data_IF_118290773202
#
_entry.id   IF_118290773202
#
_cell.length_a   1.000
_cell.length_b   1.000
_cell.length_c   1.000
_cell.angle_alpha   90.00
_cell.angle_beta   90.00
_cell.angle_gamma   90.00
#
_symmetry.space_group_name_H-M   'P 1'
#
loop_
_entity.id
_entity.type
_entity.pdbx_description
1 polymer ?
#
# COMPACT_ATOMS: atom_id res chain seq x y z
N UNK A 1 -24.86 12.35 28.85
CA UNK A 1 -24.19 13.60 28.77
C UNK A 1 -22.99 13.17 28.12
N UNK A 2 -23.51 13.63 26.31
CA UNK A 2 -23.11 13.24 25.16
C UNK A 2 -21.87 14.57 24.96
N UNK A 3 -20.96 14.41 24.69
CA UNK A 3 -19.45 15.40 23.97
C UNK A 3 -19.39 15.61 22.99
N UNK A 4 -20.55 16.45 21.97
CA UNK A 4 -19.81 16.17 20.94
C UNK A 4 -18.64 17.07 20.64
N UNK A 5 -17.08 16.37 20.58
CA UNK A 5 -16.12 17.70 19.80
C UNK A 5 -16.68 17.41 18.46
N UNK A 6 -16.68 19.00 17.93
CA UNK A 6 -17.19 20.00 16.98
C UNK A 6 -15.27 19.38 15.88
N UNK A 7 -15.50 19.15 15.01
CA UNK A 7 -14.04 19.00 14.59
C UNK A 7 -14.03 19.49 13.29
N UNK A 8 -14.63 21.20 12.23
CA UNK A 8 -14.07 21.33 11.71
C UNK A 8 -13.26 21.61 10.42
N UNK A 9 -13.27 21.10 9.29
CA UNK A 9 -12.59 21.61 7.76
C UNK A 9 -11.40 21.29 7.48
N UNK A 10 -12.08 20.81 6.33
CA UNK A 10 -11.28 20.63 5.14
C UNK A 10 -10.43 19.39 4.40
N UNK A 11 -11.07 18.44 4.32
CA UNK A 11 -11.18 17.98 2.84
C UNK A 11 -11.59 16.48 2.46
N UNK A 12 -13.00 16.66 2.02
CA UNK A 12 -13.87 15.78 1.41
C UNK A 12 -13.42 14.75 0.66
N UNK A 13 -12.53 13.78 0.94
CA UNK A 13 -11.98 12.67 -0.46
C UNK A 13 -13.35 11.78 0.04
N UNK A 14 -14.13 11.74 -0.96
CA UNK A 14 -15.13 10.67 -1.24
C UNK A 14 -15.55 10.20 -0.40
N UNK A 15 -16.58 9.70 -0.49
CA UNK A 15 -17.99 8.75 -0.15
C UNK A 15 -17.22 6.96 0.31
N UNK A 16 -16.13 6.76 0.68
CA UNK A 16 -16.13 5.33 0.84
C UNK A 16 -17.15 5.07 1.92
N UNK A 17 -18.04 4.67 1.48
CA UNK A 17 -18.63 3.92 2.51
C UNK A 17 -17.99 3.08 3.50
N UNK A 18 -17.14 2.95 4.42
CA UNK A 18 -16.33 2.14 5.58
C UNK A 18 -17.62 1.17 5.80
N UNK A 19 -18.05 0.30 4.98
CA UNK A 19 -19.25 -0.64 5.67
C UNK A 19 -19.07 -1.39 6.63
N UNK A 20 -18.61 -1.68 7.85
CA UNK A 20 -18.30 -2.50 8.91
C UNK A 20 -17.11 -3.80 9.08
N UNK A 21 -16.28 -4.14 7.56
CA UNK A 21 -15.92 -5.17 7.68
C UNK A 21 -14.83 -4.85 7.78
N UNK A 22 -13.63 -5.27 9.07
CA UNK A 22 -12.39 -4.56 8.99
C UNK A 22 -11.43 -5.06 8.17
N UNK A 23 -12.05 -5.91 7.04
CA UNK A 23 -11.03 -6.33 6.05
C UNK A 23 -11.59 -6.22 4.46
N UNK A 24 -10.65 -5.67 3.28
CA UNK A 24 -11.22 -5.40 2.53
C UNK A 24 -11.27 -6.67 1.14
N UNK A 25 -11.97 -7.24 0.61
CA UNK A 25 -12.00 -8.08 -0.22
C UNK A 25 -11.85 -8.38 -1.57
N UNK A 26 -10.98 -8.38 -2.53
CA UNK A 26 -10.73 -8.56 -3.46
C UNK A 26 -11.01 -9.80 -4.40
N UNK A 27 -11.77 -10.29 -5.05
CA UNK A 27 -12.16 -11.23 -5.90
C UNK A 27 -11.16 -10.73 -7.34
N UNK A 28 -9.88 -11.26 -7.67
CA UNK A 28 -9.72 -11.73 -8.89
C UNK A 28 -10.75 -12.85 -9.57
N UNK A 29 -10.70 -12.48 -10.99
CA UNK A 29 -11.54 -13.71 -11.75
C UNK A 29 -11.64 -14.87 -11.17
N UNK A 30 -10.62 -15.50 -10.65
CA UNK A 30 -10.67 -16.89 -9.70
C UNK A 30 -10.79 -17.07 -8.45
N UNK A 31 -11.62 -17.70 -8.00
CA UNK A 31 -11.54 -17.70 -6.29
C UNK A 31 -10.83 -18.00 -5.62
N UNK A 32 -9.45 -19.02 -5.87
CA UNK A 32 -8.10 -18.71 -5.73
C UNK A 32 -7.39 -17.90 -5.04
N UNK A 33 -7.56 -16.93 -6.02
CA UNK A 33 -6.74 -15.38 -5.75
C UNK A 33 -8.13 -14.35 -4.92
N UNK A 34 -8.27 -14.91 -4.29
CA UNK A 34 -9.09 -14.16 -2.85
C UNK A 34 -8.07 -12.91 -2.16
N UNK A 35 -8.12 -11.69 -2.15
CA UNK A 35 -7.34 -11.08 -1.03
C UNK A 35 -8.24 -10.58 -0.15
N UNK A 36 -7.79 -10.57 0.80
CA UNK A 36 -8.10 -10.08 2.24
C UNK A 36 -7.03 -9.56 2.77
N UNK A 37 -7.44 -8.20 3.03
CA UNK A 37 -6.76 -6.88 3.55
C UNK A 37 -7.34 -6.22 4.43
N UNK A 38 -6.69 -5.91 5.59
CA UNK A 38 -7.27 -5.21 6.43
C UNK A 38 -7.49 -3.99 6.54
N UNK A 39 -8.16 -3.48 6.51
CA UNK A 39 -8.65 -1.51 6.38
C UNK A 39 -7.26 -1.15 7.47
N UNK A 40 -7.06 -1.57 8.54
CA UNK A 40 -6.16 -1.05 9.73
C UNK A 40 -5.02 -2.09 9.86
N UNK A 41 -3.56 -1.88 10.22
CA UNK A 41 -2.76 -3.00 10.90
C UNK A 41 -2.14 -2.19 12.08
N UNK A 42 -1.89 -2.72 13.35
CA UNK A 42 -0.88 -2.56 14.28
C UNK A 42 0.00 -2.61 14.16
N UNK A 43 0.56 -4.15 13.29
CA UNK A 43 1.54 -4.40 13.47
C UNK A 43 2.41 -4.22 11.74
N UNK A 44 3.55 -3.79 11.83
CA UNK A 44 4.56 -3.30 10.73
C UNK A 44 4.64 -4.81 10.33
N UNK A 45 5.15 -5.48 10.69
CA UNK A 45 5.16 -7.15 9.78
C UNK A 45 3.80 -7.82 8.98
N UNK A 46 2.92 -7.76 9.96
CA UNK A 46 1.66 -7.80 8.84
C UNK A 46 1.27 -6.98 7.81
N UNK A 47 1.43 -5.97 8.37
CA UNK A 47 1.21 -5.08 7.21
C UNK A 47 1.92 -5.56 5.91
N UNK A 48 3.56 -5.37 6.02
CA UNK A 48 4.57 -5.58 5.31
C UNK A 48 4.32 -7.60 4.42
N UNK A 49 3.64 -8.14 5.11
CA UNK A 49 3.44 -9.80 4.86
C UNK A 49 2.30 -9.65 3.53
N UNK A 50 1.61 -8.55 3.70
CA UNK A 50 0.14 -8.42 3.18
C UNK A 50 0.78 -7.76 2.16
N UNK A 51 1.64 -6.37 1.99
CA UNK A 51 1.92 -6.09 0.94
C UNK A 51 3.05 -6.89 0.12
N UNK A 52 3.80 -7.95 0.26
CA UNK A 52 3.94 -9.17 -0.50
C UNK A 52 3.31 -10.30 -0.49
N UNK A 53 1.87 -10.34 -0.22
CA UNK A 53 0.56 -11.19 -0.62
C UNK A 53 1.12 -10.31 -2.08
N UNK A 54 -0.06 -9.20 -1.94
CA UNK A 54 -0.42 -8.40 -2.85
C UNK A 54 0.07 -8.94 -4.51
N UNK A 55 1.44 -8.21 -3.83
CA UNK A 55 2.52 -8.49 -4.71
C UNK A 55 2.33 -9.77 -6.11
N UNK A 56 2.87 -10.91 -4.68
CA UNK A 56 2.53 -12.15 -5.20
C UNK A 56 1.49 -12.61 -6.28
N UNK A 57 -0.02 -12.18 -5.69
CA UNK A 57 -0.84 -12.78 -6.13
C UNK A 57 -0.46 -11.71 -7.97
N UNK A 58 -0.67 -10.41 -7.72
CA UNK A 58 -0.09 -9.75 -9.17
C UNK A 58 0.95 -10.52 -10.18
N UNK A 59 1.77 -11.16 -9.59
CA UNK A 59 2.50 -11.79 -10.23
C UNK A 59 2.12 -13.19 -10.68
N UNK A 60 1.19 -13.80 -9.81
CA UNK A 60 0.79 -15.31 -10.42
C UNK A 60 -0.83 -14.56 -11.62
N UNK A 61 -1.24 -13.57 -11.27
CA UNK A 61 -2.20 -13.26 -12.36
C UNK A 61 -1.48 -13.08 -14.08
N UNK A 62 -0.22 -12.70 -13.71
CA UNK A 62 0.53 -12.14 -14.81
C UNK A 62 1.14 -13.78 -15.73
N UNK A 63 1.55 -14.29 -14.62
CA UNK A 63 2.31 -15.93 -15.28
C UNK A 63 1.28 -16.45 -15.96
N UNK A 64 -0.28 -16.11 -15.04
CA UNK A 64 -1.41 -16.77 -15.93
C UNK A 64 -1.95 -16.42 -17.09
N UNK A 65 -2.12 -15.34 -17.44
CA UNK A 65 -2.34 -14.47 -18.55
C UNK A 65 -1.32 -14.69 -19.37
N UNK A 66 0.24 -14.95 -18.91
CA UNK A 66 0.94 -15.69 -20.35
C UNK A 66 0.51 -17.03 -20.68
N UNK A 67 0.07 -17.64 -19.75
CA UNK A 67 -0.15 -19.16 -20.71
C UNK A 67 -2.17 -19.33 -21.49
N UNK A 68 -2.70 -18.44 -20.63
CA UNK A 68 -4.12 -17.97 -21.61
C UNK A 68 -3.78 -17.43 -22.89
N UNK A 69 -2.99 -16.39 -22.94
CA UNK A 69 -2.07 -15.96 -24.32
C UNK A 69 -1.60 -16.99 -25.06
N UNK A 70 -0.70 -17.63 -25.01
CA UNK A 70 0.00 -19.15 -25.70
C UNK A 70 -1.62 -19.88 -26.33
N UNK A 71 -2.20 -20.33 -25.32
CA UNK A 71 -3.50 -20.80 -25.71
C UNK A 71 -4.81 -20.17 -26.40
N UNK A 72 -4.84 -18.70 -26.26
CA UNK A 72 -5.47 -18.30 -27.76
C UNK A 72 -6.61 -17.85 -26.61
N UNK A 73 -6.78 -18.47 -25.12
CA UNK A 73 -7.91 -18.32 -24.47
C UNK A 73 -8.39 -17.10 -23.72
N UNK A 74 -7.27 -15.97 -23.79
CA UNK A 74 -7.24 -15.14 -23.18
C UNK A 74 -8.54 -13.86 -23.82
N UNK A 75 -9.21 -13.31 -23.07
CA UNK A 75 -10.00 -12.33 -23.49
C UNK A 75 -9.99 -11.32 -22.81
N UNK A 76 -10.30 -10.12 -23.67
CA UNK A 76 -10.14 -8.50 -23.38
C UNK A 76 -10.79 -8.42 -21.70
N UNK A 77 -11.69 -8.68 -22.01
CA UNK A 77 -12.79 -8.92 -20.65
C UNK A 77 -11.92 -9.45 -19.42
N UNK A 78 -11.03 -10.21 -19.57
CA UNK A 78 -10.65 -10.79 -17.93
C UNK A 78 -9.36 -9.86 -18.17
N UNK A 79 -8.59 -9.54 -19.25
CA UNK A 79 -7.95 -8.19 -19.05
C UNK A 79 -8.32 -7.21 -18.14
N UNK A 80 -9.70 -6.63 -18.40
CA UNK A 80 -9.42 -5.54 -18.27
C UNK A 80 -10.22 -5.42 -16.46
N UNK A 81 -10.96 -6.48 -16.45
CA UNK A 81 -11.95 -7.28 -15.37
C UNK A 81 -10.71 -7.52 -14.15
N UNK A 82 -9.21 -8.12 -14.32
CA UNK A 82 -8.57 -8.88 -13.72
C UNK A 82 -7.20 -7.18 -13.39
N UNK A 83 -7.40 -6.18 -14.24
CA UNK A 83 -6.49 -5.05 -14.32
C UNK A 83 -7.36 -4.16 -13.43
N UNK A 84 -8.62 -3.84 -13.62
CA UNK A 84 -9.22 -2.85 -12.97
C UNK A 84 -9.33 -3.23 -11.28
N UNK A 85 -9.19 -4.79 -10.93
CA UNK A 85 -9.36 -5.05 -9.39
C UNK A 85 -7.74 -4.91 -9.17
N UNK A 86 -7.09 -5.16 -9.97
CA UNK A 86 -4.98 -5.13 -9.23
C UNK A 86 -5.12 -3.57 -9.04
N UNK A 87 -6.01 -2.66 -9.73
CA UNK A 87 -5.40 -1.29 -9.80
C UNK A 87 -6.33 -0.85 -8.20
N UNK A 88 -7.32 -1.18 -7.72
CA UNK A 88 -7.91 -1.05 -6.80
C UNK A 88 -7.31 -1.86 -5.70
N UNK A 89 -6.97 -2.75 -5.60
CA UNK A 89 -6.21 -3.35 -4.44
C UNK A 89 -4.59 -2.72 -4.09
N UNK A 90 -3.89 -1.90 -5.00
CA UNK A 90 -3.13 -1.36 -5.04
C UNK A 90 -3.18 0.26 -4.29
N UNK A 91 -4.04 0.91 -5.18
CA UNK A 91 -4.42 2.44 -4.68
C UNK A 91 -5.41 1.65 -3.14
N UNK A 92 -5.86 0.62 -2.42
CA UNK A 92 -6.57 0.25 -0.61
C UNK A 92 -4.87 0.19 -0.04
N UNK A 93 -4.17 -0.63 -0.67
CA UNK A 93 -3.34 -0.75 0.20
C UNK A 93 -2.13 0.58 0.29
N UNK A 94 -2.03 0.86 -0.77
CA UNK A 94 -1.24 2.27 -0.62
C UNK A 94 -1.79 3.74 0.68
N UNK A 95 -3.00 3.31 0.18
CA UNK A 95 -3.97 4.22 1.47
C UNK A 95 -3.47 4.26 2.52
N UNK A 96 -3.85 2.31 2.96
CA UNK A 96 -3.49 1.75 4.22
C UNK A 96 -2.09 1.42 4.89
N UNK A 97 -1.29 1.87 4.01
CA UNK A 97 0.22 1.54 4.08
C UNK A 97 0.55 3.24 4.56
N UNK A 98 0.13 4.32 3.98
CA UNK A 98 0.38 6.05 4.27
C UNK A 98 -0.55 5.93 5.40
N UNK A 99 -1.52 5.38 5.72
CA UNK A 99 -2.66 5.85 7.15
C UNK A 99 -1.68 5.25 8.38
N UNK A 100 -0.88 3.76 8.36
CA UNK A 100 -0.50 3.06 9.30
C UNK A 100 0.65 3.78 10.28
N UNK A 101 1.48 4.73 8.58
CA UNK A 101 2.89 5.25 9.15
C UNK A 101 2.78 6.65 9.63
N UNK A 102 1.63 7.52 9.00
CA UNK A 102 1.03 8.56 9.92
C UNK A 102 0.71 8.56 11.30
N UNK A 103 -0.37 7.62 11.59
CA UNK A 103 -0.45 7.77 12.86
C UNK A 103 0.38 7.65 13.57
N UNK A 104 1.82 6.53 13.23
CA UNK A 104 2.96 6.38 13.96
C UNK A 104 4.16 8.08 14.23
N UNK A 105 3.81 8.74 13.20
CA UNK A 105 4.17 9.71 12.96
C UNK A 105 3.82 10.94 14.02
N UNK A 106 2.55 11.24 13.95
CA UNK A 106 1.85 11.45 14.50
C UNK A 106 1.52 11.23 16.36
N UNK A 107 1.78 9.91 16.64
CA UNK A 107 2.01 9.26 17.65
C UNK A 107 3.90 9.59 18.45
N UNK A 108 4.56 9.88 17.36
CA UNK A 108 5.94 10.77 18.02
C UNK A 108 5.70 11.86 18.09
N UNK A 109 5.15 13.04 17.59
CA UNK A 109 4.67 14.20 17.29
C UNK A 109 4.71 14.20 18.91
N UNK A 110 3.60 13.45 19.40
CA UNK A 110 2.61 13.58 20.90
C UNK A 110 3.87 13.03 21.82
N UNK A 111 4.56 12.17 21.67
CA UNK A 111 5.49 11.78 22.96
C UNK A 111 6.54 13.11 22.99
N UNK A 112 6.77 13.62 21.81
CA UNK A 112 7.69 14.54 21.69
C UNK A 112 7.22 15.81 22.65
N UNK A 113 6.02 16.05 22.16
CA UNK A 113 5.51 17.56 22.54
C UNK A 113 5.59 17.09 24.03
N UNK A 114 5.13 16.00 24.99
CA UNK A 114 5.27 15.54 26.10
C UNK A 114 6.78 15.54 27.23
N UNK A 115 7.64 15.25 25.94
CA UNK A 115 9.00 15.38 27.15
C UNK A 115 9.22 16.51 27.08
N UNK A 116 9.07 17.50 26.11
CA UNK A 116 9.70 18.69 25.85
C UNK A 116 8.72 19.50 27.30
N UNK A 117 7.41 19.21 27.49
CA UNK A 117 6.82 19.92 28.50
C UNK A 117 7.16 18.89 30.33
N UNK A 118 7.98 17.87 29.59
CA UNK A 118 8.62 17.17 30.90
C UNK A 118 10.55 17.84 31.38
N UNK A 119 10.61 18.35 30.25
CA UNK A 119 11.86 18.56 30.60
C UNK A 119 12.47 20.65 30.59
N UNK A 120 10.36 21.25 30.60
CA UNK A 120 10.45 22.48 29.92
C UNK A 120 11.34 23.49 31.33
N UNK A 121 11.48 23.22 32.31
CA UNK A 121 12.11 23.60 33.74
C UNK A 121 13.53 23.19 34.27
N UNK A 122 13.92 21.77 33.54
CA UNK A 122 15.12 21.38 33.96
C UNK A 122 16.23 22.24 33.97
N UNK A 123 16.69 23.47 33.94
CA UNK A 123 17.83 24.01 34.11
C UNK A 123 18.72 24.22 32.74
N UNK A 124 18.46 23.75 31.79
CA UNK A 124 18.92 23.02 30.62
C UNK A 124 18.80 24.19 29.44
N UNK A 125 19.73 24.51 28.86
CA UNK A 125 19.51 25.65 27.45
C UNK A 125 18.46 24.41 26.32
N UNK A 126 17.78 25.78 25.32
CA UNK A 126 16.82 25.05 24.50
C UNK A 126 18.06 23.81 23.39
N UNK A 127 19.30 24.05 22.89
CA UNK A 127 19.91 23.53 22.26
C UNK A 127 19.51 21.72 23.14
N UNK A 128 20.07 22.16 23.89
CA UNK A 128 20.76 20.82 24.37
C UNK A 128 19.27 19.73 25.29
N UNK A 129 18.67 20.63 25.67
CA UNK A 129 16.91 19.90 25.76
C UNK A 129 16.58 18.86 24.08
N UNK A 130 16.95 20.25 23.03
CA UNK A 130 16.72 19.12 21.36
C UNK A 130 17.20 18.28 21.46
N UNK A 131 18.83 17.85 21.97
CA UNK A 131 19.66 17.06 21.30
C UNK A 131 19.21 16.10 22.62
N UNK A 132 18.60 16.15 23.21
CA UNK A 132 18.20 14.91 24.06
C UNK A 132 17.37 14.52 24.05
N UNK A 133 15.99 15.09 23.49
CA UNK A 133 14.85 14.52 23.15
C UNK A 133 15.39 13.64 21.75
N UNK A 134 15.95 14.26 20.73
CA UNK A 134 16.43 13.98 19.30
C UNK A 134 17.03 12.37 19.70
N UNK A 135 18.43 12.15 20.68
CA UNK A 135 19.16 11.42 20.85
C UNK A 135 18.37 9.92 21.49
N UNK A 136 17.55 10.56 22.62
CA UNK A 136 16.62 9.20 23.17
C UNK A 136 15.56 8.57 22.62
N UNK A 137 15.23 9.14 21.49
CA UNK A 137 14.27 8.59 20.83
C UNK A 137 14.59 8.48 18.50
N UNK A 138 15.64 8.82 18.37
CA UNK A 138 15.97 8.63 17.09
C UNK A 138 15.47 9.35 15.85
N UNK A 139 14.43 10.72 16.73
CA UNK A 139 13.18 10.65 16.16
C UNK A 139 13.74 11.01 14.10
N UNK A 140 14.19 12.00 14.08
CA UNK A 140 14.76 12.63 12.43
C UNK A 140 14.61 11.09 12.10
N UNK A 141 15.32 10.04 12.70
CA UNK A 141 15.77 9.06 11.76
C UNK A 141 14.47 8.33 11.57
N UNK A 142 13.34 8.38 12.36
CA UNK A 142 12.38 7.55 12.23
C UNK A 142 11.74 8.28 11.40
N UNK A 143 11.44 9.18 11.37
CA UNK A 143 10.31 10.54 10.31
C UNK A 143 10.39 10.08 8.83
N UNK A 144 12.05 9.97 9.20
CA UNK A 144 12.44 9.80 7.32
C UNK A 144 12.02 8.41 7.10
N UNK A 145 12.33 7.38 8.13
CA UNK A 145 12.19 5.91 7.53
C UNK A 145 10.60 5.56 7.27
N UNK A 146 10.34 6.42 8.26
CA UNK A 146 8.78 6.00 7.87
C UNK A 146 8.07 6.83 6.36
N UNK A 147 8.69 7.58 6.25
CA UNK A 147 9.04 8.48 4.26
C UNK A 147 9.19 7.53 3.84
N UNK A 148 10.43 7.04 3.75
CA UNK A 148 11.07 6.12 3.39
C UNK A 148 10.48 4.95 2.88
N UNK A 149 9.74 4.10 3.63
CA UNK A 149 8.76 2.93 3.78
C UNK A 149 7.51 3.15 3.13
N UNK A 150 7.38 4.23 3.40
CA UNK A 150 5.70 4.53 2.53
C UNK A 150 5.73 4.27 0.82
N UNK A 151 7.36 5.45 0.24
CA UNK A 151 7.82 5.66 -0.98
C UNK A 151 7.74 4.07 -1.26
N UNK A 152 9.03 3.11 -0.46
CA UNK A 152 9.44 2.07 -1.02
C UNK A 152 8.32 1.21 -1.72
N UNK A 153 7.58 0.50 -0.48
CA UNK A 153 6.29 0.01 -0.62
C UNK A 153 5.58 0.30 -1.82
N UNK A 154 4.57 1.71 -2.16
CA UNK A 154 4.06 2.17 -2.94
C UNK A 154 5.01 1.87 -4.41
N UNK A 155 6.23 2.32 -4.14
CA UNK A 155 6.86 1.74 -5.84
C UNK A 155 7.11 0.47 -6.00
N UNK A 156 6.74 -0.81 -4.98
CA UNK A 156 6.64 -2.11 -5.24
C UNK A 156 5.44 -2.52 -5.79
N UNK A 157 4.55 -1.89 -5.08
CA UNK A 157 3.46 -1.93 -5.44
C UNK A 157 2.88 -1.59 -7.02
N UNK A 158 3.29 -0.43 -7.43
CA UNK A 158 3.35 0.30 -8.92
C UNK A 158 3.99 -0.51 -9.81
N UNK A 159 5.36 -0.96 -9.30
CA UNK A 159 6.05 -1.49 -10.48
C UNK A 159 5.44 -3.01 -10.83
N UNK A 160 5.00 -3.87 -9.94
CA UNK A 160 4.08 -5.22 -10.02
C UNK A 160 2.37 -5.02 -10.66
N UNK A 161 1.91 -3.80 -10.38
CA UNK A 161 0.77 -3.36 -11.23
C UNK A 161 1.30 -3.04 -13.09
N UNK A 162 2.25 -1.56 -12.83
CA UNK A 162 2.57 -2.05 -14.18
C UNK A 162 3.26 -2.73 -14.88
N UNK A 163 4.08 -4.02 -14.54
CA UNK A 163 3.98 -5.39 -15.20
C UNK A 163 2.72 -5.70 -15.62
N UNK A 164 1.81 -6.42 -14.37
CA UNK A 164 0.51 -6.68 -15.01
C UNK A 164 0.07 -6.03 -16.39
N UNK A 165 0.07 -4.67 -16.44
CA UNK A 165 -0.65 -3.94 -17.31
C UNK A 165 0.38 -4.38 -19.12
N UNK A 166 1.11 -4.30 -19.06
CA UNK A 166 2.26 -4.51 -20.00
C UNK A 166 2.37 -5.94 -19.94
N UNK A 167 2.56 -6.77 -19.26
CA UNK A 167 2.73 -8.35 -20.19
C UNK A 167 0.74 -8.68 -20.57
N UNK A 168 -0.15 -8.34 -19.56
CA UNK A 168 -1.62 -8.15 -19.82
C UNK A 168 -1.58 -7.84 -21.15
N UNK A 169 -1.45 -6.93 -21.69
CA UNK A 169 -1.41 -6.51 -23.11
C UNK A 169 -0.65 -7.01 -24.24
N UNK A 170 0.48 -7.51 -24.15
CA UNK A 170 1.04 -8.25 -24.65
C UNK A 170 0.41 -9.76 -24.67
N UNK A 171 0.19 -10.84 -23.84
CA UNK A 171 -0.74 -12.20 -23.92
C UNK A 171 -1.81 -11.73 -24.58
N UNK A 172 -2.65 -10.73 -24.14
CA UNK A 172 -3.74 -10.61 -25.50
C UNK A 172 -3.17 -10.30 -27.16
N UNK A 173 -2.66 -9.76 -27.03
CA UNK A 173 -1.82 -9.30 -28.35
C UNK A 173 -1.58 -11.17 -29.04
N UNK A 174 -0.87 -12.18 -28.33
CA UNK A 174 -0.48 -13.43 -28.80
C UNK A 174 -1.70 -13.87 -29.12
N UNK A 175 -2.68 -13.89 -28.08
CA UNK A 175 -4.04 -14.29 -28.40
C UNK A 175 -4.82 -14.40 -29.16
N UNK A 176 -4.72 -13.24 -29.93
CA UNK A 176 -5.18 -12.76 -30.78
C UNK A 176 -4.41 -12.78 -32.32
N UNK A 177 -3.35 -14.05 -31.80
CA UNK A 177 -2.50 -14.28 -33.36
C UNK A 177 -1.16 -13.42 -33.95
N UNK A 178 -0.96 -12.10 -33.31
CA UNK A 178 -0.06 -11.88 -33.29
C UNK A 178 1.37 -12.48 -32.85
N UNK A 179 2.65 -12.12 -33.49
CA UNK A 179 3.73 -12.74 -32.79
C UNK A 179 4.03 -12.07 -31.91
N UNK A 180 4.73 -12.31 -30.97
CA UNK A 180 5.15 -11.63 -29.48
C UNK A 180 6.51 -11.17 -29.87
N UNK A 181 6.67 -9.90 -29.10
CA UNK A 181 7.10 -8.83 -29.47
C UNK A 181 8.41 -8.95 -29.27
N UNK A 182 8.97 -10.36 -28.39
CA UNK A 182 10.16 -10.76 -27.75
C UNK A 182 10.57 -12.14 -28.74
N UNK A 183 11.27 -12.48 -28.78
CA UNK A 183 11.52 -14.12 -29.53
C UNK A 183 11.92 -14.67 -27.80
N UNK A 184 10.73 -15.92 -27.85
CA UNK A 184 11.45 -16.88 -26.84
C UNK A 184 12.27 -16.30 -25.32
N UNK A 185 11.24 -15.49 -24.55
CA UNK A 185 12.11 -15.67 -23.57
C UNK A 185 11.15 -15.30 -22.44
N UNK A 186 10.44 -16.26 -22.49
CA UNK A 186 9.72 -16.84 -21.26
C UNK A 186 10.26 -18.17 -20.54
N UNK A 187 11.44 -18.44 -19.88
CA UNK A 187 11.87 -19.46 -19.39
C UNK A 187 12.56 -18.45 -17.63
#
# INVERSE_FOLDING_TARGET
MVRILHMSHHNPLTKEVFNTNDKLRFDLEHPEQEILIPTRYNSRIEMERDVKKVIAKIKESRERFGEMGRNKTLSNRQVRSTLDIANQIVESMNVIIKRYYLDREEGLKVKRQREYAAIQNSGMSKPFKHAAIALKYHLDLQEKWFTFKVAQSGRELEDALEKLRRYSTEALSISNGNEPCWGTTLV
#
